data_IF_608857099589
#
_entry.id   IF_608857099589
#
_cell.length_a   1.000
_cell.length_b   1.000
_cell.length_c   1.000
_cell.angle_alpha   90.00
_cell.angle_beta   90.00
_cell.angle_gamma   90.00
#
_symmetry.space_group_name_H-M   'P 1'
#
loop_
_entity.id
_entity.type
_entity.pdbx_description
1 polymer ?
#
# COMPACT_ATOMS: atom_id res chain seq x y z
N UNK A 1 2.79 4.18 19.77
CA UNK A 1 2.14 4.95 19.07
C UNK A 1 1.35 5.94 19.44
N UNK A 2 1.04 6.02 21.38
CA UNK A 2 0.07 7.21 21.60
C UNK A 2 1.32 8.79 22.35
N UNK A 3 2.37 8.32 21.89
CA UNK A 3 3.19 9.80 22.28
C UNK A 3 3.29 10.70 21.80
N UNK A 4 2.19 11.33 20.95
CA UNK A 4 2.98 12.81 20.28
C UNK A 4 3.30 13.70 21.25
N UNK A 5 4.34 14.59 20.60
CA UNK A 5 4.21 15.29 22.29
C UNK A 5 3.17 16.12 21.82
N UNK A 6 2.58 16.90 23.28
CA UNK A 6 1.77 18.10 23.19
C UNK A 6 1.58 18.99 22.21
N UNK A 7 3.09 19.20 22.34
CA UNK A 7 4.03 20.89 21.51
C UNK A 7 3.08 20.26 19.86
N UNK A 8 2.59 18.94 19.73
CA UNK A 8 2.76 19.01 18.05
C UNK A 8 1.42 18.99 17.96
N UNK A 9 1.21 18.41 18.68
CA UNK A 9 -1.10 18.26 18.41
C UNK A 9 -1.34 19.82 18.50
N UNK A 10 -0.99 20.91 19.62
CA UNK A 10 -1.33 22.13 19.85
C UNK A 10 -1.08 23.05 18.18
N UNK A 11 0.27 22.76 17.83
CA UNK A 11 0.68 23.06 16.43
C UNK A 11 -0.10 22.56 15.18
N UNK A 12 -0.83 21.81 14.95
CA UNK A 12 -1.93 21.48 14.27
C UNK A 12 -3.21 21.73 14.14
N UNK A 13 -3.43 21.84 15.48
CA UNK A 13 -4.78 22.25 16.02
C UNK A 13 -5.19 23.80 15.62
N UNK A 14 -3.76 24.56 15.71
CA UNK A 14 -3.89 25.98 15.35
C UNK A 14 -3.72 26.18 13.63
N UNK A 15 -3.86 25.53 12.64
CA UNK A 15 -3.20 25.40 11.65
C UNK A 15 -4.61 25.72 10.80
N UNK A 16 -5.19 26.39 10.42
CA UNK A 16 -6.25 26.91 9.59
C UNK A 16 -6.65 25.89 8.51
N UNK A 17 -5.76 25.24 7.79
CA UNK A 17 -6.35 24.71 6.78
C UNK A 17 -6.45 22.98 7.06
N UNK A 18 -6.43 22.89 8.48
CA UNK A 18 -6.63 21.43 8.96
C UNK A 18 -8.32 21.86 9.34
N UNK A 19 -8.50 23.16 10.13
CA UNK A 19 -10.25 22.95 10.13
C UNK A 19 -11.18 23.25 8.93
N UNK A 20 -10.27 23.26 7.66
CA UNK A 20 -11.48 22.95 6.28
C UNK A 20 -11.17 21.39 5.98
N UNK A 21 -10.41 20.51 6.26
CA UNK A 21 -10.80 19.57 5.85
C UNK A 21 -11.47 18.87 7.00
N UNK A 22 -12.70 17.80 6.17
CA UNK A 22 -13.60 16.87 6.86
C UNK A 22 -12.89 16.32 7.95
N UNK A 23 -11.64 16.04 7.53
CA UNK A 23 -11.12 14.59 8.91
C UNK A 23 -10.05 15.63 9.87
N UNK A 24 -10.47 17.15 10.07
CA UNK A 24 -9.71 17.86 11.07
C UNK A 24 -9.10 16.96 12.52
N UNK A 25 -8.08 16.04 12.26
CA UNK A 25 -7.16 15.48 13.13
C UNK A 25 -6.07 15.65 13.41
N UNK A 26 -6.01 17.05 14.07
CA UNK A 26 -4.60 17.95 14.83
C UNK A 26 -3.76 15.94 15.52
N UNK A 27 -3.78 15.29 15.71
CA UNK A 27 -3.35 14.60 16.82
C UNK A 27 -2.79 13.51 15.47
N UNK A 28 -3.67 12.97 14.06
CA UNK A 28 -3.40 12.41 13.22
C UNK A 28 -2.23 13.34 12.88
N UNK A 29 -2.62 14.01 12.13
CA UNK A 29 -0.79 15.25 11.76
C UNK A 29 -0.01 15.15 12.31
N UNK A 30 -0.12 15.27 13.57
CA UNK A 30 0.91 15.08 14.84
C UNK A 30 1.82 13.60 14.90
N UNK A 31 1.32 12.51 14.52
CA UNK A 31 1.44 11.20 14.14
C UNK A 31 2.34 11.19 12.68
N UNK A 32 1.86 11.66 11.64
CA UNK A 32 2.76 11.47 10.61
C UNK A 32 3.35 12.16 10.51
N UNK A 33 4.07 14.12 10.98
CA UNK A 33 5.18 14.39 11.19
C UNK A 33 6.16 13.67 12.28
N UNK A 34 5.89 12.96 13.06
CA UNK A 34 6.70 12.03 13.80
C UNK A 34 7.30 11.02 12.85
N UNK A 35 6.05 10.05 11.90
CA UNK A 35 6.72 9.31 11.08
C UNK A 35 7.47 9.70 10.42
N UNK A 36 7.50 10.84 9.82
CA UNK A 36 7.95 11.41 8.56
C UNK A 36 9.68 11.84 9.24
N UNK A 37 9.78 12.16 10.53
CA UNK A 37 10.81 12.41 11.46
C UNK A 37 11.57 11.28 11.53
N UNK A 38 11.36 10.43 11.84
CA UNK A 38 11.87 9.03 12.01
C UNK A 38 12.27 8.38 10.87
N UNK A 39 11.38 8.19 9.42
CA UNK A 39 12.09 7.96 8.54
C UNK A 39 13.38 9.39 7.88
N UNK A 40 13.22 10.28 8.29
CA UNK A 40 14.22 11.01 7.80
C UNK A 40 15.33 10.97 8.55
N UNK A 41 15.38 10.40 9.87
CA UNK A 41 16.42 9.82 10.78
C UNK A 41 17.18 9.00 10.73
N UNK A 42 16.55 8.10 9.57
CA UNK A 42 16.89 6.78 9.20
C UNK A 42 17.59 7.19 7.94
N UNK A 43 16.95 8.07 7.20
CA UNK A 43 17.68 8.32 5.85
C UNK A 43 19.37 9.08 6.15
N UNK A 44 19.13 9.78 7.11
CA UNK A 44 20.48 10.52 7.42
C UNK A 44 21.40 9.62 7.65
N UNK A 45 21.12 8.52 8.58
CA UNK A 45 22.04 7.83 9.10
C UNK A 45 22.40 6.60 8.12
N UNK A 46 21.75 6.68 7.04
CA UNK A 46 22.53 5.85 6.35
C UNK A 46 23.33 6.55 5.21
N UNK A 47 22.79 7.35 5.18
CA UNK A 47 24.08 8.62 4.67
C UNK A 47 24.93 9.02 5.41
N UNK A 48 25.09 9.19 6.38
CA UNK A 48 26.03 9.71 7.64
C UNK A 48 27.13 8.33 7.44
N UNK A 49 26.52 7.60 7.64
CA UNK A 49 27.36 5.64 7.59
C UNK A 49 28.06 5.11 6.17
N UNK A 50 27.77 6.16 4.96
CA UNK A 50 28.13 5.77 3.44
C UNK A 50 27.51 4.68 2.35
N UNK A 51 26.29 4.43 3.44
CA UNK A 51 25.43 3.34 3.11
C UNK A 51 24.51 3.60 2.03
N UNK A 52 24.02 4.59 1.80
CA UNK A 52 22.92 4.77 1.19
C UNK A 52 22.49 4.19 -0.72
N UNK A 53 24.03 4.30 -1.15
CA UNK A 53 24.97 3.96 -2.23
C UNK A 53 24.09 2.48 -2.74
N UNK A 54 23.91 1.62 -1.62
CA UNK A 54 23.83 0.07 -1.35
C UNK A 54 22.81 -0.35 -0.45
N UNK A 55 21.93 0.29 -0.36
CA UNK A 55 21.04 0.65 0.96
C UNK A 55 19.21 0.66 -0.17
N UNK A 56 18.80 -0.69 -0.30
CA UNK A 56 17.54 0.03 -0.96
C UNK A 56 16.57 -0.15 0.24
N UNK A 57 15.58 1.02 0.01
CA UNK A 57 15.10 1.47 0.82
C UNK A 57 13.15 1.63 0.96
N UNK A 58 11.99 1.18 1.22
CA UNK A 58 10.95 0.92 0.85
C UNK A 58 9.78 0.95 1.96
N UNK A 59 9.40 2.21 1.65
CA UNK A 59 8.30 2.16 2.47
C UNK A 59 7.20 2.22 2.09
N UNK A 60 6.15 1.75 2.59
CA UNK A 60 4.86 1.06 2.35
C UNK A 60 3.96 1.10 4.08
N UNK A 61 2.88 0.98 3.42
CA UNK A 61 1.56 0.74 4.50
C UNK A 61 1.27 -0.89 4.54
N UNK A 62 0.74 -1.22 5.90
CA UNK A 62 0.49 -2.69 5.73
C UNK A 62 -0.85 -3.08 5.26
N UNK A 63 -1.60 -1.77 5.32
CA UNK A 63 -3.26 -2.03 4.45
C UNK A 63 -3.53 -0.78 4.42
N UNK A 64 -4.74 -0.48 3.68
CA UNK A 64 -5.04 0.57 3.23
C UNK A 64 -5.90 1.39 4.65
N UNK A 65 -6.53 2.37 4.07
CA UNK A 65 -6.79 3.57 5.19
C UNK A 65 -8.45 3.09 5.93
N UNK A 66 -8.68 3.43 7.01
CA UNK A 66 -9.63 3.27 8.27
C UNK A 66 -10.81 4.39 8.01
N UNK A 67 -12.34 4.16 6.93
CA UNK A 67 -13.16 4.42 6.55
C UNK A 67 -13.32 6.28 6.13
N UNK A 68 -13.86 6.02 4.72
CA UNK A 68 -14.47 6.44 4.34
C UNK A 68 -15.61 6.06 3.51
N UNK A 69 -16.62 6.02 4.47
CA UNK A 69 -17.91 5.34 3.38
C UNK A 69 -18.58 6.08 2.46
N UNK A 70 -18.13 7.22 2.09
CA UNK A 70 -18.67 8.05 1.06
C UNK A 70 -17.36 7.98 -0.10
N UNK A 71 -16.53 6.88 0.10
CA UNK A 71 -16.14 6.68 -1.16
C UNK A 71 -15.07 7.43 -1.88
N UNK A 72 -14.48 8.56 -1.32
CA UNK A 72 -13.61 9.37 -1.61
C UNK A 72 -12.43 9.69 -1.15
N UNK A 73 -10.96 9.56 -1.28
CA UNK A 73 -11.15 9.44 -3.15
C UNK A 73 -11.41 7.82 -3.18
N UNK A 74 -11.39 6.99 -2.72
CA UNK A 74 -11.65 5.47 -2.86
C UNK A 74 -12.71 4.78 -1.66
N UNK A 75 -13.72 4.17 -2.43
CA UNK A 75 -14.54 3.00 -1.62
C UNK A 75 -13.84 2.25 -0.70
N UNK A 76 -14.26 2.57 0.95
CA UNK A 76 -14.34 0.97 1.26
C UNK A 76 -13.58 1.64 2.83
N UNK A 77 -12.70 0.65 3.11
CA UNK A 77 -12.13 0.45 4.28
C UNK A 77 -11.08 -0.38 4.62
N UNK A 78 -10.22 -0.20 5.40
CA UNK A 78 -9.27 -1.53 5.94
C UNK A 78 -10.28 -2.98 6.58
N UNK A 79 -9.60 -3.75 6.05
CA UNK A 79 -10.33 -5.15 6.05
C UNK A 79 -11.26 -5.38 5.07
N UNK A 80 -11.34 -4.99 4.07
CA UNK A 80 -12.74 -4.93 2.80
C UNK A 80 -11.40 -5.21 1.33
N UNK A 81 -11.91 -5.35 0.12
CA UNK A 81 -11.03 -5.10 -0.87
C UNK A 81 -11.42 -4.36 -2.13
N UNK A 82 -12.20 -3.12 -1.13
CA UNK A 82 -12.16 -2.26 -2.01
C UNK A 82 -10.86 -1.19 -1.72
N UNK A 83 -11.00 -0.27 -3.14
CA UNK A 83 -9.53 0.43 -3.45
C UNK A 83 -9.29 0.92 -2.37
N UNK A 84 -9.70 1.47 -1.01
CA UNK A 84 -9.19 1.99 -0.03
C UNK A 84 -9.10 0.83 1.00
N UNK A 85 -9.42 -0.32 1.44
CA UNK A 85 -9.21 -1.66 1.87
C UNK A 85 -7.22 -1.73 1.48
N UNK A 86 -6.88 -1.57 0.14
CA UNK A 86 -5.97 -2.55 -0.39
C UNK A 86 -5.30 -1.78 -1.18
N UNK A 87 -5.54 -0.63 -1.42
CA UNK A 87 -4.63 0.74 -2.07
C UNK A 87 -3.76 0.98 -1.33
N UNK A 88 -2.33 0.94 -1.54
CA UNK A 88 -1.36 1.47 -0.34
C UNK A 88 -0.07 2.60 -1.03
N UNK A 89 0.57 3.72 -0.20
CA UNK A 89 1.08 4.30 -0.72
C UNK A 89 2.68 3.02 -1.44
N UNK A 90 3.37 2.83 -2.44
CA UNK A 90 4.60 2.38 -2.29
C UNK A 90 5.54 3.38 -2.47
N UNK A 91 6.41 3.65 -1.94
CA UNK A 91 7.89 4.59 -2.14
C UNK A 91 9.15 3.75 -2.10
N UNK A 92 9.90 3.99 -3.27
CA UNK A 92 10.88 2.93 -3.43
C UNK A 92 12.36 4.28 -3.40
N UNK A 93 13.22 3.84 -2.69
CA UNK A 93 14.66 4.88 -2.71
C UNK A 93 16.06 3.86 -2.95
N UNK A 94 16.51 3.93 -4.31
CA UNK A 94 17.55 2.95 -4.31
C UNK A 94 18.94 4.00 -5.33
N UNK A 95 19.50 5.05 -4.98
CA UNK A 95 20.57 5.80 -5.72
C UNK A 95 21.59 5.19 -6.22
N UNK A 96 21.16 5.60 -7.78
CA UNK A 96 22.05 4.85 -8.43
C UNK A 96 21.31 3.89 -9.41
N UNK A 97 20.19 3.46 -8.60
CA UNK A 97 19.40 2.24 -9.87
C UNK A 97 17.71 3.32 -9.76
N UNK A 98 17.07 3.23 -8.71
CA UNK A 98 15.77 4.22 -8.99
C UNK A 98 16.14 5.01 -9.16
N UNK A 99 15.47 5.98 -10.65
CA UNK A 99 15.61 7.69 -10.72
C UNK A 99 14.42 8.26 -9.96
N UNK A 100 15.54 9.16 -10.17
CA UNK A 100 14.53 10.31 -8.63
C UNK A 100 13.34 10.86 -9.56
N UNK A 101 12.21 10.53 -9.05
CA UNK A 101 10.89 11.29 -9.00
C UNK A 101 10.15 10.68 -10.12
N UNK A 102 10.70 9.05 -10.40
CA UNK A 102 10.16 8.57 -11.43
C UNK A 102 8.92 7.88 -10.67
N UNK A 103 8.00 7.29 -11.62
CA UNK A 103 6.49 7.20 -11.05
C UNK A 103 6.09 5.59 -11.83
N UNK A 104 5.59 4.41 -11.90
CA UNK A 104 5.04 3.48 -12.75
C UNK A 104 3.89 3.47 -11.92
N UNK A 105 3.13 3.34 -13.52
CA UNK A 105 1.76 2.89 -12.88
C UNK A 105 1.76 0.89 -12.99
N UNK A 106 2.50 0.31 -12.70
CA UNK A 106 1.83 -1.06 -13.05
C UNK A 106 1.14 -1.39 -11.20
N UNK A 107 0.78 -2.39 -11.48
CA UNK A 107 -0.09 -3.18 -10.19
C UNK A 107 0.83 -3.52 -9.10
N UNK A 108 1.27 -3.46 -8.12
CA UNK A 108 2.45 -4.05 -7.26
C UNK A 108 1.68 -4.61 -5.61
N UNK A 109 1.90 -6.13 -5.64
CA UNK A 109 1.14 -6.04 -4.12
C UNK A 109 2.53 -6.61 -3.07
N UNK A 110 2.09 -7.24 -1.77
CA UNK A 110 3.00 -7.09 -0.97
C UNK A 110 4.03 -8.43 -1.65
N UNK A 111 3.21 -9.50 -1.94
CA UNK A 111 3.96 -10.72 -2.54
C UNK A 111 4.64 -10.22 -3.47
N UNK A 112 5.36 -9.20 -4.14
CA UNK A 112 6.28 -9.27 -5.09
C UNK A 112 7.72 -8.79 -4.22
N UNK A 113 7.46 -8.40 -3.25
CA UNK A 113 8.40 -8.69 -2.27
C UNK A 113 9.89 -9.32 -2.22
N UNK A 114 8.76 -10.48 -2.16
CA UNK A 114 10.02 -11.56 -1.82
C UNK A 114 10.90 -11.91 -2.63
N UNK A 115 10.27 -12.35 -4.10
CA UNK A 115 10.38 -12.28 -5.04
C UNK A 115 11.62 -11.59 -5.65
N UNK A 116 11.25 -9.93 -5.32
CA UNK A 116 12.17 -9.03 -5.35
C UNK A 116 13.65 -9.15 -5.06
N UNK A 117 13.75 -9.20 -3.31
CA UNK A 117 14.65 -9.36 -2.62
C UNK A 117 15.26 -10.29 -2.91
N UNK A 118 15.18 -11.71 -3.09
CA UNK A 118 15.76 -12.86 -3.64
C UNK A 118 16.58 -12.59 -4.51
N UNK A 119 16.04 -11.87 -5.75
CA UNK A 119 16.77 -11.56 -6.86
C UNK A 119 17.81 -10.57 -6.49
N UNK A 120 17.50 -9.68 -6.01
CA UNK A 120 18.47 -8.67 -5.13
C UNK A 120 19.53 -9.19 -4.81
N UNK A 121 19.93 -10.36 -3.83
CA UNK A 121 20.19 -10.83 -2.91
C UNK A 121 21.01 -11.95 -3.79
N UNK A 122 21.18 -11.95 -5.02
CA UNK A 122 21.90 -12.88 -6.05
C UNK A 122 21.20 -14.44 -5.89
N UNK A 123 20.01 -14.79 -5.29
CA UNK A 123 19.43 -15.86 -5.09
C UNK A 123 18.63 -16.58 -5.99
N UNK A 124 18.28 -17.85 -6.48
CA UNK A 124 17.19 -18.18 -7.45
C UNK A 124 16.45 -18.66 -6.40
N UNK A 125 15.15 -18.12 -6.59
CA UNK A 125 13.97 -18.53 -6.58
C UNK A 125 13.88 -20.13 -7.09
N UNK A 126 13.74 -21.13 -6.04
CA UNK A 126 13.59 -22.33 -6.37
C UNK A 126 12.16 -23.01 -6.15
N UNK A 127 11.39 -22.19 -5.60
CA UNK A 127 9.65 -22.26 -5.48
C UNK A 127 9.08 -22.45 -6.60
N UNK A 128 8.85 -23.03 -7.07
CA UNK A 128 7.69 -22.73 -8.47
C UNK A 128 6.49 -22.40 -7.98
N UNK A 129 6.13 -22.37 -6.82
CA UNK A 129 4.79 -21.61 -6.69
C UNK A 129 4.66 -20.39 -6.06
N UNK A 130 4.97 -19.24 -6.34
CA UNK A 130 5.32 -17.81 -6.00
C UNK A 130 4.65 -17.12 -7.08
N UNK A 131 3.10 -16.44 -6.26
CA UNK A 131 2.17 -15.39 -6.56
C UNK A 131 2.81 -14.42 -6.96
N UNK A 132 4.19 -14.08 -6.26
CA UNK A 132 4.59 -12.52 -6.43
C UNK A 132 5.25 -12.08 -7.71
N UNK A 133 5.63 -11.31 -8.51
CA UNK A 133 7.03 -11.09 -9.48
C UNK A 133 7.58 -10.30 -9.37
N UNK A 134 9.42 -10.40 -9.24
CA UNK A 134 10.05 -9.05 -8.77
C UNK A 134 10.05 -8.23 -9.64
N UNK A 135 10.14 -7.00 -8.65
CA UNK A 135 10.06 -5.64 -8.85
C UNK A 135 11.44 -4.90 -9.96
N UNK A 136 12.52 -5.21 -10.07
CA UNK A 136 13.97 -5.09 -10.40
C UNK A 136 13.57 -4.33 -12.01
N UNK A 137 12.36 -5.07 -12.73
CA UNK A 137 12.54 -4.29 -14.25
C UNK A 137 12.21 -2.76 -14.10
N UNK A 138 10.98 -3.06 -13.16
CA UNK A 138 9.96 -1.56 -12.77
C UNK A 138 11.27 -0.86 -11.98
N UNK A 139 12.27 -0.96 -11.27
CA UNK A 139 12.69 -0.18 -10.74
C UNK A 139 14.35 0.42 -11.38
N UNK A 140 14.52 -0.47 -12.28
CA UNK A 140 15.53 0.04 -13.74
C UNK A 140 14.77 0.71 -14.41
N UNK A 141 13.89 1.05 -14.69
CA UNK A 141 12.93 1.15 -15.96
C UNK A 141 11.68 1.53 -15.92
N UNK A 142 11.17 2.25 -15.12
CA UNK A 142 9.31 2.81 -14.36
C UNK A 142 8.78 2.69 -15.49
N UNK A 143 9.04 2.65 -16.96
CA UNK A 143 8.07 2.44 -17.72
C UNK A 143 7.79 0.73 -18.14
N UNK A 144 8.71 -0.25 -17.48
CA UNK A 144 8.61 -1.44 -17.98
C UNK A 144 7.34 -2.42 -17.31
N UNK A 145 7.24 -2.89 -17.53
CA UNK A 145 6.02 -3.92 -17.49
C UNK A 145 6.54 -5.23 -16.54
N UNK A 146 5.26 -5.70 -15.77
CA UNK A 146 5.74 -7.03 -14.94
C UNK A 146 5.07 -7.77 -15.36
N UNK A 147 5.33 -8.79 -15.45
CA UNK A 147 5.38 -9.86 -16.02
C UNK A 147 3.84 -10.99 -15.36
N UNK A 148 2.58 -10.11 -14.99
CA UNK A 148 1.53 -10.38 -14.78
C UNK A 148 0.33 -10.09 -15.44
N UNK A 149 -0.29 -11.17 -15.52
CA UNK A 149 -1.49 -11.05 -16.20
C UNK A 149 -2.77 -10.07 -15.10
N UNK A 150 -2.97 -10.68 -13.81
CA UNK A 150 -4.02 -10.45 -13.32
C UNK A 150 -3.47 -10.07 -11.54
N UNK A 151 -4.26 -9.26 -10.95
CA UNK A 151 -3.77 -9.25 -9.25
C UNK A 151 -5.22 -10.08 -8.78
N UNK A 152 -5.07 -11.22 -7.68
CA UNK A 152 -6.22 -11.61 -6.77
C UNK A 152 -6.09 -11.54 -5.46
N UNK A 153 -7.10 -11.63 -4.48
CA UNK A 153 -7.47 -11.38 -3.52
C UNK A 153 -7.79 -12.63 -3.07
N UNK A 154 -7.71 -13.47 -1.49
CA UNK A 154 -8.61 -14.35 -1.06
C UNK A 154 -8.80 -14.01 -0.16
N UNK A 155 -10.04 -13.26 0.68
CA UNK A 155 -10.08 -13.53 2.18
C UNK A 155 -11.69 -13.99 2.94
N UNK A 156 -11.24 -15.09 2.97
CA UNK A 156 -12.24 -15.96 3.54
C UNK A 156 -12.98 -15.78 5.09
N UNK A 157 -12.70 -14.76 5.27
CA UNK A 157 -12.74 -14.33 7.05
C UNK A 157 -13.98 -13.23 7.03
N UNK A 158 -14.84 -13.67 8.33
CA UNK A 158 -15.78 -11.99 9.13
C UNK A 158 -14.30 -11.34 9.47
N UNK A 159 -14.45 -9.98 9.01
CA UNK A 159 -13.54 -9.23 9.63
C UNK A 159 -14.40 -8.72 11.01
N UNK A 160 -13.82 -8.10 12.14
CA UNK A 160 -14.79 -7.31 13.13
C UNK A 160 -15.40 -5.82 12.83
N UNK A 161 -15.20 -5.57 11.52
CA UNK A 161 -15.83 -4.22 10.95
C UNK A 161 -17.01 -4.36 10.39
N UNK A 162 -18.01 -5.60 10.15
CA UNK A 162 -18.77 -6.08 10.05
C UNK A 162 -18.40 -6.69 8.08
N UNK A 163 -17.07 -6.70 8.07
CA UNK A 163 -16.95 -7.28 6.42
C UNK A 163 -16.76 -8.56 6.29
N UNK A 164 -17.81 -9.00 4.85
CA UNK A 164 -18.39 -10.52 5.14
C UNK A 164 -17.13 -11.21 4.29
N UNK A 165 -16.60 -12.34 4.19
CA UNK A 165 -15.49 -13.09 3.31
C UNK A 165 -16.15 -12.75 1.32
N UNK A 166 -14.85 -12.43 1.08
CA UNK A 166 -14.89 -11.88 -0.40
C UNK A 166 -13.13 -12.57 -1.11
N UNK A 167 -13.71 -12.69 -2.46
CA UNK A 167 -12.55 -12.89 -2.70
C UNK A 167 -12.26 -11.10 -3.86
N UNK A 168 -11.63 -10.79 -4.32
CA UNK A 168 -11.23 -10.37 -6.04
C UNK A 168 -9.77 -10.34 -6.85
N UNK A 169 -10.51 -10.19 -7.81
CA UNK A 169 -9.25 -10.38 -8.85
C UNK A 169 -9.36 -8.91 -9.98
N UNK A 170 -7.67 -8.40 -10.15
CA UNK A 170 -7.72 -7.12 -10.60
C UNK A 170 -7.17 -8.00 -11.86
N UNK A 171 -7.73 -7.19 -13.72
CA UNK A 171 -6.81 -7.10 -14.98
C UNK A 171 -7.18 -6.19 -15.62
N UNK A 172 -5.94 -5.62 -15.75
CA UNK A 172 -5.79 -4.04 -16.23
C UNK A 172 -7.16 -3.17 -15.41
N UNK A 173 -7.79 -2.63 -16.09
CA UNK A 173 -8.36 -1.36 -15.52
C UNK A 173 -10.08 -2.32 -15.03
N UNK A 174 -10.32 -3.25 -15.16
CA UNK A 174 -11.33 -4.25 -14.33
C UNK A 174 -10.42 -4.92 -12.83
N UNK A 175 -11.74 -4.73 -12.23
CA UNK A 175 -11.76 -5.54 -11.09
C UNK A 175 -13.30 -5.87 -10.39
N UNK A 176 -13.25 -7.16 -10.03
CA UNK A 176 -14.31 -8.01 -10.07
C UNK A 176 -14.54 -8.34 -8.39
N UNK A 177 -14.89 -8.34 -7.56
CA UNK A 177 -15.30 -8.73 -6.51
C UNK A 177 -16.47 -9.75 -5.53
N UNK A 178 -15.99 -10.81 -5.97
CA UNK A 178 -17.18 -11.77 -5.18
C UNK A 178 -17.49 -11.74 -3.73
N UNK A 179 -18.57 -11.89 -3.67
CA UNK A 179 -19.02 -11.98 -1.88
C UNK A 179 -19.79 -13.52 -1.96
N UNK A 180 -18.59 -14.60 -0.56
CA UNK A 180 -18.98 -15.65 -1.09
C UNK A 180 -19.98 -16.29 -0.79
N UNK A 181 -20.75 -16.00 0.57
CA UNK A 181 -21.83 -16.29 1.17
C UNK A 181 -23.17 -16.27 0.27
N UNK A 182 -23.43 -14.75 -0.99
CA UNK A 182 -24.22 -14.83 -1.47
C UNK A 182 -24.06 -15.40 -3.14
N UNK A 183 -22.62 -15.56 -3.45
CA UNK A 183 -22.58 -16.55 -4.22
C UNK A 183 -22.82 -17.89 -4.36
N UNK A 184 -22.71 -18.39 -2.74
CA UNK A 184 -22.68 -20.00 -2.27
C UNK A 184 -24.28 -19.96 -2.12
N UNK A 185 -24.81 -18.94 -2.25
CA UNK A 185 -26.52 -19.06 -1.92
C UNK A 185 -27.39 -18.48 -3.04
N UNK A 186 -26.32 -18.42 -4.16
CA UNK A 186 -27.21 -18.12 -5.47
C UNK A 186 -27.89 -16.32 -5.66
N UNK A 187 -27.05 -16.10 -4.21
CA UNK A 187 -28.52 -14.06 -4.36
C UNK A 187 -27.85 -13.67 -5.08
N UNK A 188 -29.12 -12.53 -5.63
CA UNK A 188 -28.31 -11.42 -6.70
C UNK A 188 -27.07 -10.55 -5.62
N UNK A 189 -26.75 -9.76 -6.41
CA UNK A 189 -25.48 -8.95 -5.84
C UNK A 189 -24.25 -9.31 -5.31
N UNK A 190 -24.07 -10.67 -5.93
CA UNK A 190 -22.93 -11.66 -5.46
C UNK A 190 -21.32 -10.96 -5.85
N UNK A 191 -21.69 -10.47 -7.31
CA UNK A 191 -20.48 -9.98 -7.63
C UNK A 191 -20.51 -8.32 -8.17
N UNK A 192 -19.74 -7.61 -8.05
CA UNK A 192 -19.45 -6.41 -8.09
C UNK A 192 -18.53 -6.18 -9.14
N UNK A 193 -18.68 -5.54 -10.10
CA UNK A 193 -17.49 -5.33 -11.32
C UNK A 193 -17.42 -3.87 -11.20
N UNK A 194 -16.01 -3.35 -11.35
CA UNK A 194 -15.92 -1.56 -11.46
C UNK A 194 -14.48 -1.57 -12.50
N UNK A 195 -15.23 -0.17 -12.87
CA UNK A 195 -13.78 0.41 -14.28
C UNK A 195 -13.27 1.13 -14.01
#
# INVERSE_FOLDING_TARGET
>A
PEVEKKSLIEKYAKKPELKKLKTNNPKQAAMLETLDKSIGTILDTLEDLELENNTLVVFNSDNGQKGSKEGKPFRGSKGDLYEAGIRMPLIIRWPGVVKPGSESAQFVISNDFFPTFTDLAGGISREKDIDGVSLLPVLRDSGAKLSREFLCWHYPHYHGLGIAPSGAIRKGRYKLIEWFEKSAYGEDEAYELYD
#
